data_IF_179113016429
#
_entry.id   IF_179113016429
#
_cell.length_a   1.000
_cell.length_b   1.000
_cell.length_c   1.000
_cell.angle_alpha   90.00
_cell.angle_beta   90.00
_cell.angle_gamma   90.00
#
_symmetry.space_group_name_H-M   'P 1'
#
loop_
_entity.id
_entity.type
_entity.pdbx_description
1 polymer ?
#
# COMPACT_ATOMS: atom_id res chain seq x y z
N UNK A 1 27.99 -26.16 9.90
CA UNK A 1 27.20 -25.57 9.04
C UNK A 1 27.96 -24.64 7.65
N UNK A 2 26.78 -24.65 6.88
CA UNK A 2 27.29 -24.08 5.71
C UNK A 2 27.29 -22.80 5.15
N UNK A 3 27.57 -21.98 5.41
CA UNK A 3 26.70 -20.41 5.57
C UNK A 3 27.01 -20.07 4.07
N UNK A 4 26.13 -19.58 3.58
CA UNK A 4 25.74 -19.00 2.51
C UNK A 4 26.25 -17.21 2.22
N UNK A 5 27.73 -17.45 2.49
CA UNK A 5 28.03 -16.06 2.34
C UNK A 5 26.99 -15.20 1.60
N UNK A 6 27.41 -14.48 -0.06
CA UNK A 6 26.52 -14.50 -0.36
C UNK A 6 25.17 -13.85 -0.08
N UNK A 7 24.47 -15.01 0.33
CA UNK A 7 23.08 -14.55 0.71
C UNK A 7 23.35 -13.51 1.85
N UNK A 8 24.08 -14.18 2.96
CA UNK A 8 24.17 -13.07 4.10
C UNK A 8 24.68 -11.83 3.73
N UNK A 9 25.48 -11.87 2.89
CA UNK A 9 25.69 -10.30 2.40
C UNK A 9 24.19 -9.34 1.93
N UNK A 10 23.84 -9.94 0.84
CA UNK A 10 22.39 -9.19 0.31
C UNK A 10 21.29 -9.22 1.35
N UNK A 11 21.73 -9.78 2.52
CA UNK A 11 20.57 -9.83 3.62
C UNK A 11 20.54 -8.80 4.36
N UNK A 12 22.16 -8.30 4.88
CA UNK A 12 22.83 -7.13 5.49
C UNK A 12 22.46 -5.57 5.05
N UNK A 13 22.52 -5.94 3.50
CA UNK A 13 22.49 -4.90 2.32
C UNK A 13 20.74 -4.57 1.88
N UNK A 14 19.77 -5.84 2.18
CA UNK A 14 18.52 -5.20 2.41
C UNK A 14 17.92 -4.97 3.56
N UNK A 15 18.82 -5.66 5.06
CA UNK A 15 18.31 -4.92 5.58
C UNK A 15 18.97 -3.23 6.29
N UNK A 16 19.85 -2.89 5.68
CA UNK A 16 20.74 -1.36 5.69
C UNK A 16 19.68 -0.85 5.54
N UNK A 17 19.04 -1.01 3.83
CA UNK A 17 18.55 -0.46 3.15
C UNK A 17 16.66 -0.38 3.50
N UNK A 18 16.15 -0.78 4.65
CA UNK A 18 15.07 -0.72 4.77
C UNK A 18 15.19 -0.34 6.08
N UNK A 19 16.41 -0.48 7.29
CA UNK A 19 16.16 0.69 7.89
C UNK A 19 16.98 2.18 8.25
N UNK A 20 17.42 2.09 6.99
CA UNK A 20 17.58 3.60 6.62
C UNK A 20 16.78 4.47 6.75
N UNK A 21 16.82 6.24 6.97
CA UNK A 21 15.83 6.78 6.81
C UNK A 21 14.86 6.89 6.09
N UNK A 22 15.22 6.86 4.29
CA UNK A 22 14.67 6.68 3.45
C UNK A 22 14.02 5.21 2.99
N UNK A 23 14.39 4.14 3.42
CA UNK A 23 13.34 2.66 3.25
C UNK A 23 12.53 3.09 4.65
N UNK A 24 12.54 3.36 5.72
CA UNK A 24 11.36 3.87 6.81
C UNK A 24 10.31 4.89 5.83
N UNK A 25 10.74 5.85 5.58
CA UNK A 25 9.82 6.82 4.67
C UNK A 25 9.00 5.66 3.78
N UNK A 26 10.15 4.84 2.73
CA UNK A 26 9.35 4.40 1.67
C UNK A 26 8.09 3.35 2.43
N UNK A 27 8.49 2.98 3.94
CA UNK A 27 7.79 1.83 4.07
C UNK A 27 6.96 2.12 4.43
N UNK A 28 6.59 3.47 5.69
CA UNK A 28 5.42 4.38 5.80
C UNK A 28 4.32 4.43 4.49
N UNK A 29 5.23 4.84 3.48
CA UNK A 29 4.38 5.59 1.96
C UNK A 29 3.62 4.34 2.01
N UNK A 30 4.29 3.20 1.70
CA UNK A 30 3.57 1.59 1.27
C UNK A 30 2.64 1.13 1.98
N UNK A 31 2.65 1.29 3.41
CA UNK A 31 1.84 1.00 4.05
C UNK A 31 0.09 1.79 4.21
N UNK A 32 0.18 2.78 4.34
CA UNK A 32 -0.63 4.05 3.99
C UNK A 32 -1.67 4.20 2.70
N UNK A 33 -0.27 4.01 1.83
CA UNK A 33 -1.01 4.52 0.54
C UNK A 33 -1.49 2.78 -0.26
N UNK A 34 -0.39 2.31 -0.70
CA UNK A 34 -0.73 0.89 -1.14
C UNK A 34 -1.08 0.00 -0.56
N UNK A 35 -0.71 -0.83 0.26
CA UNK A 35 -1.51 -1.16 1.56
C UNK A 35 -2.87 -0.97 1.85
N UNK A 36 -2.94 -0.01 2.72
CA UNK A 36 -4.17 0.74 3.04
C UNK A 36 -5.37 0.70 1.49
N UNK A 37 -5.11 1.23 0.09
CA UNK A 37 -6.05 1.04 -0.73
C UNK A 37 -6.03 -0.65 -1.40
N UNK A 38 -5.07 -1.71 -1.27
CA UNK A 38 -5.41 -2.82 -1.28
C UNK A 38 -6.72 -3.73 -0.36
N UNK A 39 -6.00 -2.96 0.61
CA UNK A 39 -7.31 -3.46 2.03
C UNK A 39 -8.89 -3.40 2.16
N UNK A 40 -8.78 -2.25 1.04
CA UNK A 40 -9.93 -1.45 1.19
C UNK A 40 -10.73 -2.23 0.63
N UNK A 41 -10.00 -2.19 -1.34
CA UNK A 41 -10.42 -2.97 -2.34
C UNK A 41 -11.10 -4.74 -1.93
N UNK A 42 -10.06 -4.82 -1.01
CA UNK A 42 -10.19 -6.43 -0.82
C UNK A 42 -10.99 -6.83 0.21
N UNK A 43 -10.98 -6.24 1.53
CA UNK A 43 -11.39 -6.92 2.70
C UNK A 43 -13.23 -5.81 2.75
N UNK A 44 -12.80 -4.72 2.74
CA UNK A 44 -14.28 -3.57 3.00
C UNK A 44 -14.85 -3.66 1.84
N UNK A 45 -14.35 -3.69 0.45
CA UNK A 45 -15.23 -3.67 -0.98
C UNK A 45 -15.58 -4.96 -1.20
N UNK A 46 -14.77 -6.25 -1.20
CA UNK A 46 -15.11 -7.28 -1.00
C UNK A 46 -15.17 -7.37 -2.67
N UNK A 47 -14.40 -6.66 -3.08
CA UNK A 47 -13.86 -6.99 -4.75
C UNK A 47 -12.83 -7.86 -4.96
N UNK A 48 -12.92 -9.28 -5.30
CA UNK A 48 -11.77 -10.07 -5.37
C UNK A 48 -11.87 -10.60 -6.79
N UNK A 49 -12.85 -10.63 -7.32
CA UNK A 49 -12.90 -11.12 -8.62
C UNK A 49 -12.72 -9.89 -10.19
N UNK A 50 -12.80 -9.67 -10.88
CA UNK A 50 -13.40 -8.78 -11.78
C UNK A 50 -14.28 -10.05 -12.77
N UNK A 51 -15.08 -9.46 -12.81
CA UNK A 51 -16.38 -9.97 -13.71
C UNK A 51 -15.82 -10.13 -15.49
N UNK A 52 -15.08 -9.72 -15.90
CA UNK A 52 -14.59 -9.61 -16.99
C UNK A 52 -13.69 -10.21 -17.31
N UNK A 53 -12.80 -10.74 -18.31
CA UNK A 53 -12.02 -12.05 -18.65
C UNK A 53 -11.03 -11.23 -19.50
N UNK A 54 -11.10 -10.34 -20.64
CA UNK A 54 -10.11 -10.17 -21.40
C UNK A 54 -9.29 -9.02 -20.90
N UNK A 55 -8.46 -9.05 -21.64
CA UNK A 55 -7.51 -7.75 -20.64
C UNK A 55 -8.00 -6.00 -20.66
N UNK A 56 -8.39 -6.20 -21.92
CA UNK A 56 -8.95 -4.54 -22.15
C UNK A 56 -10.15 -4.39 -21.32
N UNK A 57 -11.01 -5.29 -21.23
CA UNK A 57 -12.07 -5.35 -20.29
C UNK A 57 -11.82 -5.57 -18.90
N UNK A 58 -10.91 -6.61 -18.55
CA UNK A 58 -9.94 -6.33 -17.33
C UNK A 58 -10.12 -4.71 -16.89
N UNK A 59 -9.01 -4.03 -17.59
CA UNK A 59 -8.37 -2.82 -17.33
C UNK A 59 -9.71 -1.96 -17.53
N UNK A 60 -10.58 -1.63 -18.26
CA UNK A 60 -11.44 -0.75 -17.98
C UNK A 60 -12.90 -1.05 -16.51
N UNK A 61 -12.78 -2.15 -16.11
CA UNK A 61 -13.33 -2.25 -15.31
C UNK A 61 -12.39 -1.97 -13.92
N UNK A 62 -11.59 -1.95 -14.06
CA UNK A 62 -10.64 -1.69 -13.17
C UNK A 62 -10.34 -0.12 -12.75
N UNK A 63 -10.55 0.52 -13.92
CA UNK A 63 -10.61 1.88 -14.27
C UNK A 63 -11.68 2.40 -13.47
N UNK A 64 -13.11 2.21 -14.15
CA UNK A 64 -14.40 2.57 -13.27
C UNK A 64 -14.52 2.30 -11.91
N UNK A 65 -13.92 1.42 -11.74
CA UNK A 65 -13.89 0.83 -9.94
C UNK A 65 -12.62 2.29 -9.27
N UNK A 66 -11.64 2.46 -9.66
CA UNK A 66 -10.83 3.41 -9.12
C UNK A 66 -11.37 4.44 -9.33
N UNK A 67 -12.06 4.92 -9.88
CA UNK A 67 -12.95 6.32 -10.28
C UNK A 67 -14.15 6.81 -9.32
N UNK A 68 -14.98 5.43 -8.92
CA UNK A 68 -15.50 5.53 -8.27
C UNK A 68 -15.02 5.53 -6.68
N UNK A 69 -14.07 4.88 -6.08
CA UNK A 69 -13.41 5.02 -5.37
C UNK A 69 -12.72 6.12 -4.73
N UNK A 70 -12.39 6.99 -5.97
CA UNK A 70 -11.39 8.06 -5.75
C UNK A 70 -12.97 9.21 -5.12
N UNK A 71 -13.96 9.38 -5.56
CA UNK A 71 -15.14 9.75 -5.98
C UNK A 71 -15.58 9.58 -4.33
N UNK A 72 -15.77 8.54 -3.59
CA UNK A 72 -16.25 7.99 -2.37
C UNK A 72 -15.24 8.16 -1.11
N UNK A 73 -14.31 8.33 -1.41
CA UNK A 73 -13.29 8.45 -0.71
C UNK A 73 -13.09 10.55 -0.62
N UNK A 74 -13.16 11.10 -1.46
CA UNK A 74 -13.81 12.94 -1.40
C UNK A 74 -14.46 12.79 -0.82
N UNK A 75 -16.00 12.44 -0.96
CA UNK A 75 -17.20 12.37 -0.51
C UNK A 75 -17.10 12.42 1.11
N UNK A 76 -16.44 11.40 1.75
CA UNK A 76 -16.17 10.69 2.71
C UNK A 76 -15.18 12.08 3.38
N UNK A 77 -14.05 12.62 2.90
CA UNK A 77 -13.42 13.53 3.27
C UNK A 77 -13.83 14.93 3.41
N UNK A 78 -14.73 15.48 2.44
CA UNK A 78 -15.87 16.62 2.60
C UNK A 78 -16.97 16.37 3.71
N UNK A 79 -17.66 15.03 4.15
CA UNK A 79 -18.26 14.96 5.10
C UNK A 79 -17.60 14.81 6.12
N UNK A 80 -16.03 15.09 6.59
CA UNK A 80 -15.49 14.52 7.66
C UNK A 80 -15.51 13.16 8.18
N UNK A 81 -16.27 12.29 7.57
CA UNK A 81 -15.41 11.25 7.46
C UNK A 81 -14.15 10.42 7.83
N UNK A 82 -13.75 10.95 7.07
CA UNK A 82 -12.13 10.42 7.11
C UNK A 82 -11.15 12.08 6.95
N UNK A 83 -9.73 11.92 7.64
CA UNK A 83 -9.23 12.98 7.94
C UNK A 83 -7.61 12.59 6.94
N UNK A 84 -7.02 13.90 6.52
CA UNK A 84 -5.80 13.73 5.88
C UNK A 84 -4.94 13.52 7.08
N UNK A 85 -3.65 12.53 6.55
CA UNK A 85 -2.97 12.40 7.36
C UNK A 85 -2.21 13.02 7.51
N UNK A 86 -1.54 13.36 8.87
CA UNK A 86 -0.68 14.53 8.87
C UNK A 86 0.63 14.09 9.51
N UNK A 87 0.82 12.65 9.41
CA UNK A 87 2.13 12.23 10.02
C UNK A 87 1.97 11.65 11.49
N UNK A 88 2.88 10.59 11.34
CA UNK A 88 2.67 9.65 13.18
C UNK A 88 3.75 10.98 13.85
N UNK A 89 3.76 10.72 15.22
CA UNK A 89 4.14 11.97 15.88
C UNK A 89 5.50 10.49 16.21
N UNK A 90 6.97 11.45 16.62
CA UNK A 90 7.98 10.48 16.43
C UNK A 90 7.54 9.11 17.71
N UNK A 91 7.90 7.75 17.02
CA UNK A 91 7.78 6.90 17.85
C UNK A 91 9.54 6.70 18.15
N UNK A 92 9.94 7.19 19.11
CA UNK A 92 11.04 6.41 19.46
C UNK A 92 11.35 4.75 19.83
N UNK A 93 11.96 4.05 18.06
CA UNK A 93 12.71 2.71 17.78
C UNK A 93 12.53 2.51 19.27
N UNK A 94 11.99 1.41 19.43
CA UNK A 94 12.02 0.20 20.66
C UNK A 94 13.24 -0.63 20.39
#
# INVERSE_FOLDING_TARGET
MKINERWEELKEESNANIQSEEGILKRQTRSIQTEGHFGDIKENESFRRFNYRSKEKVYKEFMLYAIGRNILKYHRFLHGEIKKYEGKKAQEAA
#
